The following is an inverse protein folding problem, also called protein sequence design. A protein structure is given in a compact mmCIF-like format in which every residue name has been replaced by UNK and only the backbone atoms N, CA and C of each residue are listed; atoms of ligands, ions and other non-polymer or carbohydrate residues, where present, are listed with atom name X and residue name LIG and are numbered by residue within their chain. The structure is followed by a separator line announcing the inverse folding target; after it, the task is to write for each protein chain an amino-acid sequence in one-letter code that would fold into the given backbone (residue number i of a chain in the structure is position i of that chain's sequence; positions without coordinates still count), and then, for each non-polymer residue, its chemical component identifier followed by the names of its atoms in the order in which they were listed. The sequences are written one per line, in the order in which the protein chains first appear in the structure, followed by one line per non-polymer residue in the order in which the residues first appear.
data_IF_587579685975
#
_entry.id   IF_587579685975
#
_cell.length_a   1.000
_cell.length_b   1.000
_cell.length_c   1.000
_cell.angle_alpha   90.00
_cell.angle_beta   90.00
_cell.angle_gamma   90.00
#
_symmetry.space_group_name_H-M   'P 1'
#
loop_
_entity.id
_entity.type
_entity.pdbx_description
1 polymer ?
#
# COMPACT_ATOMS: atom_id res chain seq x y z
N UNK A 1 -27.73 -3.37 9.11
CA UNK A 1 -26.47 -2.72 10.30
C UNK A 1 -25.52 -2.87 9.54
N UNK A 2 -24.39 -2.05 9.07
CA UNK A 2 -23.27 -2.46 8.87
C UNK A 2 -22.13 -1.91 9.85
N UNK A 3 -21.01 -2.18 9.81
CA UNK A 3 -19.93 -2.45 11.09
C UNK A 3 -18.66 -2.07 10.22
N UNK A 4 -17.99 -0.65 10.22
CA UNK A 4 -16.79 -0.37 9.70
C UNK A 4 -16.24 -0.69 10.78
N UNK A 5 -15.02 -1.07 10.30
CA UNK A 5 -13.57 -1.40 10.96
C UNK A 5 -12.48 -1.05 10.07
N UNK A 6 -11.77 -0.47 11.27
CA UNK A 6 -10.42 0.58 11.02
C UNK A 6 -9.81 -0.61 11.63
N UNK A 7 -8.26 -1.11 10.23
CA UNK A 7 -7.38 -1.34 11.27
C UNK A 7 -6.01 -0.53 11.03
N UNK A 8 -4.80 -0.44 11.74
CA UNK A 8 -4.20 0.42 11.90
C UNK A 8 -2.68 -0.19 12.69
N UNK A 9 -1.80 -0.36 11.80
CA UNK A 9 -0.64 -0.89 12.81
C UNK A 9 0.29 -2.08 12.09
N UNK A 10 1.41 -2.39 12.81
CA UNK A 10 2.37 -3.57 12.46
C UNK A 10 2.50 -4.10 13.34
N UNK A 11 2.46 -5.83 13.14
CA UNK A 11 3.15 -6.65 13.66
C UNK A 11 4.51 -6.96 13.71
N UNK A 12 4.78 -6.99 14.59
CA UNK A 12 6.34 -7.27 15.48
C UNK A 12 7.42 -7.67 13.98
N UNK A 13 6.59 -8.82 13.06
CA UNK A 13 7.54 -9.66 11.86
C UNK A 13 7.34 -8.41 10.70
N UNK A 14 6.73 -7.73 10.99
CA UNK A 14 6.68 -6.57 9.74
C UNK A 14 6.83 -5.20 9.70
N UNK A 15 7.21 -4.71 11.00
CA UNK A 15 7.80 -3.18 11.25
C UNK A 15 8.72 -3.02 10.23
N UNK A 16 9.69 -4.20 10.17
CA UNK A 16 10.89 -3.69 9.38
C UNK A 16 10.81 -4.38 7.85
N UNK A 17 10.21 -5.59 7.93
CA UNK A 17 9.70 -6.17 6.56
C UNK A 17 8.56 -5.81 6.01
N UNK A 18 8.44 -4.86 4.70
CA UNK A 18 7.13 -4.78 3.76
C UNK A 18 6.33 -6.22 3.13
N UNK A 19 7.09 -6.89 2.93
CA UNK A 19 6.46 -8.40 2.45
C UNK A 19 5.74 -9.50 3.26
N UNK A 20 5.48 -9.24 4.38
CA UNK A 20 4.63 -10.12 5.73
C UNK A 20 3.53 -8.95 5.82
N UNK A 21 3.92 -7.99 5.64
CA UNK A 21 2.72 -6.63 5.60
C UNK A 21 1.36 -6.78 4.57
N UNK A 22 2.27 -6.97 3.33
CA UNK A 22 1.34 -7.13 2.44
C UNK A 22 0.06 -8.27 2.19
N UNK A 23 1.12 -9.05 2.55
CA UNK A 23 0.27 -10.39 2.59
C UNK A 23 -0.49 -10.49 3.57
N UNK A 24 -0.29 -10.36 5.12
CA UNK A 24 -1.61 -9.87 5.96
C UNK A 24 -2.66 -9.23 5.38
N UNK A 25 -2.25 -7.96 4.91
CA UNK A 25 -3.17 -7.06 4.22
C UNK A 25 -3.94 -7.93 2.94
N UNK A 26 -3.13 -8.64 2.30
CA UNK A 26 -3.93 -9.64 1.13
C UNK A 26 -5.37 -10.46 1.72
N UNK A 27 -4.72 -11.12 2.94
CA UNK A 27 -5.51 -12.11 4.03
C UNK A 27 -7.00 -11.79 4.03
N UNK A 28 -6.43 -10.72 4.83
CA UNK A 28 -7.50 -9.60 5.51
C UNK A 28 -8.61 -9.29 4.32
N UNK A 29 -8.38 -8.71 3.31
CA UNK A 29 -9.25 -8.64 2.20
C UNK A 29 -9.70 -9.53 1.53
N UNK A 30 -9.23 -10.73 1.45
CA UNK A 30 -9.75 -12.42 0.74
C UNK A 30 -10.87 -12.48 2.23
N UNK A 31 -10.85 -12.17 3.62
CA UNK A 31 -11.58 -12.49 4.35
C UNK A 31 -13.06 -11.84 4.10
N UNK A 32 -12.46 -10.22 3.97
CA UNK A 32 -13.78 -9.52 4.09
C UNK A 32 -14.30 -9.72 3.19
N UNK A 33 -13.42 -9.94 1.47
CA UNK A 33 -14.58 -10.47 0.54
C UNK A 33 -15.63 -11.39 0.64
N UNK A 34 -14.99 -12.80 1.58
CA UNK A 34 -15.64 -14.17 1.29
C UNK A 34 -16.82 -13.89 2.54
N UNK A 35 -16.63 -13.01 3.51
CA UNK A 35 -17.62 -12.95 4.16
C UNK A 35 -19.03 -11.66 3.50
N UNK A 36 -18.88 -11.14 2.42
CA UNK A 36 -19.37 -10.41 1.39
C UNK A 36 -19.60 -9.09 1.90
N UNK A 37 -17.87 -8.54 2.87
CA UNK A 37 -17.91 -7.18 3.19
C UNK A 37 -17.10 -6.40 1.68
N UNK A 38 -17.29 -5.25 2.31
CA UNK A 38 -16.18 -4.31 0.78
C UNK A 38 -15.14 -3.40 1.73
N UNK A 39 -14.23 -3.73 1.18
CA UNK A 39 -12.69 -2.70 1.82
C UNK A 39 -13.59 -1.59 1.28
N UNK A 40 -13.63 -0.08 2.23
CA UNK A 40 -13.27 1.52 1.39
C UNK A 40 -11.88 1.82 1.15
N UNK A 41 -12.21 2.55 0.33
CA UNK A 41 -10.59 2.97 -1.08
C UNK A 41 -10.02 4.08 -0.38
N UNK A 42 -10.34 4.04 0.71
CA UNK A 42 -9.33 5.27 1.51
C UNK A 42 -7.97 4.44 2.05
N UNK A 43 -7.34 3.58 1.57
CA UNK A 43 -6.19 2.64 1.54
C UNK A 43 -5.83 2.28 0.26
N UNK A 44 -4.53 1.69 0.33
CA UNK A 44 -4.34 0.76 -1.07
C UNK A 44 -4.48 -0.19 -0.89
N UNK A 45 -5.03 -0.58 -1.95
CA UNK A 45 -6.23 -1.86 -2.37
C UNK A 45 -4.87 -2.72 -2.87
N UNK A 46 -5.30 -4.44 -2.51
CA UNK A 46 -3.91 -5.32 -2.92
C UNK A 46 -5.17 -6.21 -3.88
N UNK A 47 -6.33 -5.81 -4.19
CA UNK A 47 -7.25 -6.43 -5.59
C UNK A 47 -6.75 -6.83 -6.82
N UNK A 48 -7.26 -7.55 -7.09
CA UNK A 48 -6.71 -7.90 -8.84
C UNK A 48 -8.12 -6.80 -9.42
N UNK A 49 -7.35 -6.22 -10.79
CA UNK A 49 -8.49 -5.63 -11.47
C UNK A 49 -10.59 -5.96 -11.56
N UNK A 50 -9.87 -7.50 -11.71
CA UNK A 50 -11.47 -8.53 -11.71
C UNK A 50 -12.15 -8.36 -10.93
N UNK A 51 -11.44 -8.82 -9.50
CA UNK A 51 -12.32 -8.21 -8.30
C UNK A 51 -12.93 -6.92 -7.75
N UNK A 52 -11.94 -5.64 -8.30
CA UNK A 52 -12.20 -4.47 -8.07
C UNK A 52 -13.58 -4.15 -8.64
N UNK A 53 -13.48 -4.49 -10.27
CA UNK A 53 -14.79 -4.33 -10.87
C UNK A 53 -15.67 -5.40 -10.61
N UNK A 54 -15.71 -6.71 -9.88
CA UNK A 54 -17.15 -7.32 -9.34
C UNK A 54 -17.60 -6.50 -8.09
N UNK A 55 -16.95 -5.78 -7.38
CA UNK A 55 -17.26 -4.91 -6.77
C UNK A 55 -18.25 -3.65 -6.79
N UNK A 56 -17.04 -3.08 -7.92
CA UNK A 56 -17.81 -1.40 -8.47
C UNK A 56 -18.26 -1.33 -9.65
N UNK A 57 -19.34 -1.27 -10.04
CA UNK A 57 -20.45 -1.48 -11.05
C UNK A 57 -19.08 -0.59 -12.46
N UNK A 58 -18.44 -1.31 -13.17
CA UNK A 58 -17.74 -0.82 -14.22
C UNK A 58 -18.38 -0.01 -15.36
N UNK A 59 -19.63 -0.09 -15.76
CA UNK A 59 -20.45 0.46 -16.63
C UNK A 59 -21.15 1.99 -16.08
N UNK A 60 -21.35 2.03 -15.01
CA UNK A 60 -21.71 3.00 -14.17
C UNK A 60 -21.10 4.23 -13.69
N UNK A 61 -19.84 3.65 -13.44
CA UNK A 61 -18.55 4.24 -13.39
C UNK A 61 -18.02 4.94 -14.34
N UNK A 62 -17.82 4.13 -15.52
CA UNK A 62 -17.20 4.71 -17.10
C UNK A 62 -18.49 5.76 -17.27
N UNK A 63 -19.96 5.42 -17.37
CA UNK A 63 -20.93 6.69 -17.56
C UNK A 63 -20.62 8.09 -17.00
N UNK A 64 -20.61 7.74 -15.88
CA UNK A 64 -19.90 8.65 -14.89
C UNK A 64 -19.12 9.42 -15.30
N UNK A 65 -17.74 8.85 -15.42
CA UNK A 65 -16.85 9.68 -16.09
C UNK A 65 -16.79 10.83 -17.26
N UNK A 66 -17.28 9.72 -18.27
CA UNK A 66 -17.93 10.54 -19.24
C UNK A 66 -18.97 12.28 -19.18
N UNK A 67 -20.18 11.98 -18.52
CA UNK A 67 -21.03 12.79 -18.09
C UNK A 67 -20.17 14.27 -17.33
N UNK A 68 -19.20 13.88 -16.65
CA UNK A 68 -18.46 15.18 -15.69
C UNK A 68 -17.05 15.35 -16.60
N UNK A 69 -16.96 14.88 -17.99
CA UNK A 69 -15.74 14.54 -18.46
C UNK A 69 -14.35 14.40 -17.87
N UNK A 70 -14.52 13.53 -16.94
CA UNK A 70 -13.12 13.13 -15.97
C UNK A 70 -12.04 11.72 -17.06
N UNK A 71 -12.57 12.02 -18.28
CA UNK A 71 -11.87 10.60 -18.45
C UNK A 71 -9.99 10.98 -19.30
N UNK A 72 -9.63 12.04 -18.64
CA UNK A 72 -8.82 12.61 -18.87
C UNK A 72 -7.64 12.86 -17.70
N UNK A 73 -8.63 12.01 -16.67
CA UNK A 73 -7.97 11.50 -15.17
C UNK A 73 -7.24 10.11 -15.03
N UNK A 74 -6.39 9.55 -14.16
CA UNK A 74 -6.75 7.97 -14.13
C UNK A 74 -8.08 7.78 -13.44
N UNK A 75 -8.10 6.20 -13.76
CA UNK A 75 -9.04 5.21 -13.16
C UNK A 75 -9.05 5.13 -11.63
N UNK A 76 -10.35 4.92 -11.03
CA UNK A 76 -9.96 4.72 -9.54
C UNK A 76 -9.00 3.54 -9.37
N UNK A 77 -9.67 2.42 -9.99
CA UNK A 77 -8.34 1.35 -10.19
C UNK A 77 -6.88 1.81 -10.09
N UNK A 78 -6.66 2.56 -11.00
CA UNK A 78 -4.78 2.74 -11.08
C UNK A 78 -4.80 4.16 -9.75
N UNK A 79 -5.48 4.55 -9.24
CA UNK A 79 -5.27 5.26 -8.02
C UNK A 79 -5.14 4.41 -6.83
N UNK A 80 -5.35 3.34 -6.90
CA UNK A 80 -5.36 2.51 -5.36
C UNK A 80 -4.54 1.40 -5.36
N UNK A 81 -4.52 0.95 -6.39
CA UNK A 81 -3.23 -0.34 -6.93
C UNK A 81 -1.93 0.03 -6.32
N UNK A 82 -1.42 -0.88 -6.17
CA UNK A 82 -0.27 -1.27 -5.38
C UNK A 82 0.74 -1.42 -6.60
N UNK A 83 1.07 0.32 -7.25
CA UNK A 83 2.35 0.40 -8.02
C UNK A 83 3.74 -0.31 -6.98
N UNK A 84 3.97 -1.26 -7.44
CA UNK A 84 5.62 -2.34 -7.64
C UNK A 84 6.20 -0.69 -8.31
N UNK A 85 6.45 0.35 -7.70
CA UNK A 85 7.65 0.64 -8.43
C UNK A 85 9.19 0.52 -7.55
N UNK A 86 9.79 -0.48 -8.26
CA UNK A 86 11.50 -0.32 -7.34
C UNK A 86 11.35 0.68 -6.61
N UNK A 87 12.00 0.47 -5.80
CA UNK A 87 12.46 1.17 -4.49
C UNK A 87 13.17 1.77 -5.17
N UNK A 88 13.14 2.79 -5.77
CA UNK A 88 14.77 3.94 -5.86
C UNK A 88 15.34 3.95 -5.42
N UNK A 89 16.23 3.14 -4.53
CA UNK A 89 16.98 3.35 -3.27
C UNK A 89 17.27 5.05 -4.05
N UNK A 90 17.69 6.12 -3.06
CA UNK A 90 18.00 7.48 -3.52
C UNK A 90 19.73 6.88 -3.79
N UNK A 91 19.98 7.58 -4.80
CA UNK A 91 21.62 7.04 -5.59
C UNK A 91 22.39 7.98 -4.64
N UNK A 92 23.56 7.54 -4.00
CA UNK A 92 24.07 7.63 -2.77
C UNK A 92 25.12 8.66 -3.21
N UNK A 93 25.20 9.74 -4.04
CA UNK A 93 25.44 10.36 -4.63
C UNK A 93 25.54 11.73 -3.77
N UNK A 94 26.79 11.97 -3.08
CA UNK A 94 26.24 13.31 -2.37
C UNK A 94 27.23 13.45 -1.23
N UNK A 95 28.16 14.26 -0.66
CA UNK A 95 29.08 14.53 0.36
C UNK A 95 28.49 14.25 1.37
N UNK A 96 27.51 14.67 2.04
CA UNK A 96 26.55 14.98 2.88
C UNK A 96 26.04 13.41 3.13
N UNK A 97 25.97 12.98 2.53
CA UNK A 97 25.31 11.15 2.75
C UNK A 97 26.65 10.70 3.64
N UNK A 98 28.05 10.66 2.57
CA UNK A 98 28.82 10.38 3.73
C UNK A 98 29.38 10.57 4.95
N UNK A 99 28.98 11.92 5.01
CA UNK A 99 28.79 12.82 6.36
C UNK A 99 28.11 12.05 7.38
N UNK A 100 26.88 11.93 6.74
CA UNK A 100 25.61 11.66 7.63
C UNK A 100 25.75 10.30 7.87
N UNK A 101 26.30 9.27 7.15
CA UNK A 101 26.85 7.31 7.34
C UNK A 101 27.44 7.43 8.46
N UNK A 102 28.48 8.55 8.63
CA UNK A 102 29.78 8.35 9.68
C UNK A 102 29.04 9.19 11.58
N UNK A 103 28.11 9.65 10.83
CA UNK A 103 27.59 10.44 11.87
C UNK A 103 25.86 10.05 12.47
N UNK A 104 25.23 9.92 11.67
CA UNK A 104 24.03 9.09 11.95
C UNK A 104 24.11 8.09 12.98
N UNK A 105 22.67 8.30 13.60
CA UNK A 105 22.50 7.51 15.20
C UNK A 105 22.11 6.08 14.58
N UNK A 106 22.07 5.65 13.53
CA UNK A 106 21.97 4.23 13.33
C UNK A 106 23.64 3.50 13.15
N UNK A 107 24.53 4.33 12.75
CA UNK A 107 25.77 3.76 13.03
C UNK A 107 26.16 2.75 14.73
N UNK A 108 25.46 3.78 15.60
CA UNK A 108 25.46 3.42 16.58
C UNK A 108 25.48 2.15 16.93
N UNK A 109 24.04 1.82 17.09
CA UNK A 109 23.71 0.33 16.68
C UNK A 109 24.07 -0.87 16.75
N UNK A 110 24.93 -1.12 15.86
CA UNK A 110 25.63 -2.16 15.76
C UNK A 110 26.89 -2.61 16.58
N UNK A 111 26.97 -1.63 17.15
CA UNK A 111 28.27 -2.39 18.57
C UNK A 111 27.85 -2.42 19.70
N UNK A 112 26.95 -3.75 20.16
CA UNK A 112 26.82 -4.34 21.10
C UNK A 112 26.36 -5.92 20.58
N UNK A 113 27.09 -6.44 19.76
CA UNK A 113 27.44 -8.34 20.16
C UNK A 113 28.27 -8.56 19.72
N UNK A 114 29.23 -8.82 20.54
CA UNK A 114 30.66 -9.63 20.62
C UNK A 114 30.77 -9.91 22.29
N UNK A 115 30.54 -11.11 23.31
CA UNK A 115 30.96 -11.61 24.13
C UNK A 115 32.76 -11.22 24.45
#
# INVERSE_FOLDING_TARGET
MFIGVGIRGHTDDSIMDPNPFKDENKAIERLVHELGGIKWLYSRSSYTKDEFWSICSRPEYEALRIKYNAQHLPSVYEKIQTSEKPRRMPRVDGFWNHVFAKTSVLAMKHKKATA
#
